data_IF_456279808825
#
_entry.id   IF_456279808825
#
_cell.length_a   1.000
_cell.length_b   1.000
_cell.length_c   1.000
_cell.angle_alpha   90.00
_cell.angle_beta   90.00
_cell.angle_gamma   90.00
#
_symmetry.space_group_name_H-M   'P 1'
#
loop_
_entity.id
_entity.type
_entity.pdbx_description
1 polymer ?
#
# COMPACT_ATOMS: atom_id res chain seq x y z
N UNK A 1 15.09 27.20 -63.68
CA UNK A 1 14.61 26.58 -62.41
C UNK A 1 15.06 27.02 -60.92
N UNK A 2 14.34 28.14 -60.42
CA UNK A 2 14.78 29.01 -58.84
C UNK A 2 14.73 27.76 -57.82
N UNK A 3 15.30 26.67 -57.62
CA UNK A 3 15.10 25.92 -56.20
C UNK A 3 15.46 26.38 -54.98
N UNK A 4 14.23 26.77 -54.36
CA UNK A 4 14.27 27.66 -53.05
C UNK A 4 14.87 26.38 -51.63
N UNK A 5 16.23 26.79 -51.29
CA UNK A 5 16.02 26.62 -49.65
C UNK A 5 15.34 26.56 -48.49
N UNK A 6 14.41 26.12 -48.03
CA UNK A 6 13.88 26.29 -47.12
C UNK A 6 13.87 25.52 -45.78
N UNK A 7 15.31 26.22 -45.27
CA UNK A 7 15.40 26.30 -43.87
C UNK A 7 14.77 25.88 -42.62
N UNK A 8 14.07 25.16 -42.55
CA UNK A 8 12.90 24.71 -41.38
C UNK A 8 13.65 24.40 -39.74
N UNK A 9 13.71 25.86 -39.05
CA UNK A 9 14.09 25.83 -37.89
C UNK A 9 13.35 25.06 -36.79
N UNK A 10 13.38 23.95 -36.59
CA UNK A 10 13.10 23.09 -35.46
C UNK A 10 13.33 24.26 -34.07
N UNK A 11 12.24 24.65 -33.88
CA UNK A 11 12.30 24.79 -32.03
C UNK A 11 12.17 23.81 -31.35
N UNK A 12 13.08 23.24 -30.50
CA UNK A 12 13.02 22.36 -29.64
C UNK A 12 12.51 23.05 -28.20
N UNK A 13 11.20 22.42 -28.15
CA UNK A 13 10.70 22.72 -26.95
C UNK A 13 11.16 21.41 -26.06
N UNK A 14 11.94 21.93 -24.81
CA UNK A 14 12.11 21.35 -24.28
C UNK A 14 11.02 21.11 -22.92
N UNK A 15 10.90 19.78 -23.04
CA UNK A 15 9.22 19.77 -22.02
C UNK A 15 10.21 19.07 -20.55
N UNK A 16 10.59 19.99 -19.68
CA UNK A 16 11.04 20.26 -18.46
C UNK A 16 9.66 19.57 -17.92
N UNK A 17 10.11 18.00 -17.18
CA UNK A 17 9.26 17.30 -16.54
C UNK A 17 9.65 18.05 -15.13
N UNK A 18 8.43 19.10 -14.71
CA UNK A 18 8.48 19.31 -13.12
C UNK A 18 8.13 18.11 -12.80
N UNK A 19 9.00 17.18 -11.48
CA UNK A 19 8.72 16.55 -10.60
C UNK A 19 8.47 17.29 -9.39
N UNK A 20 6.90 16.61 -9.46
CA UNK A 20 6.11 17.04 -8.18
C UNK A 20 7.20 16.28 -6.97
N UNK A 21 7.45 17.42 -5.76
CA UNK A 21 8.12 17.02 -4.78
C UNK A 21 6.92 16.63 -4.14
N UNK A 22 6.66 15.09 -3.66
CA UNK A 22 5.81 15.14 -2.42
C UNK A 22 6.13 15.98 -1.25
N UNK A 23 5.50 16.84 -0.61
CA UNK A 23 5.09 17.86 -0.03
C UNK A 23 5.96 17.08 1.80
N UNK A 24 5.75 15.65 1.83
CA UNK A 24 6.38 14.22 2.80
C UNK A 24 7.00 14.28 2.55
N UNK A 25 8.01 14.32 4.19
CA UNK A 25 9.27 13.83 4.34
C UNK A 25 9.35 12.59 4.41
N UNK A 26 8.13 11.40 4.93
CA UNK A 26 8.63 10.02 5.40
C UNK A 26 8.78 9.96 6.92
N UNK A 27 8.05 8.61 7.56
CA UNK A 27 8.31 8.91 9.27
C UNK A 27 10.26 8.22 9.11
N UNK A 28 10.66 8.11 7.97
CA UNK A 28 12.10 7.30 8.66
C UNK A 28 13.24 9.00 8.90
N UNK A 29 12.17 10.40 7.81
CA UNK A 29 13.08 11.32 8.32
C UNK A 29 13.10 12.27 9.48
N UNK A 30 11.99 11.99 10.13
CA UNK A 30 11.40 11.95 11.56
C UNK A 30 12.12 11.25 13.05
N UNK A 31 12.24 10.39 12.57
CA UNK A 31 13.22 9.52 13.13
C UNK A 31 14.36 9.60 13.45
N UNK A 32 14.93 10.94 12.85
CA UNK A 32 16.26 10.92 13.00
C UNK A 32 17.05 12.27 13.72
N UNK A 33 15.36 12.83 14.18
CA UNK A 33 15.80 13.95 15.79
C UNK A 33 14.87 13.06 16.66
N UNK A 34 13.64 12.54 16.51
CA UNK A 34 13.03 11.32 17.41
C UNK A 34 12.88 9.84 17.31
N UNK A 35 13.91 8.93 17.57
CA UNK A 35 14.69 7.75 17.19
C UNK A 35 13.34 7.37 18.08
N UNK A 36 13.13 7.10 19.55
CA UNK A 36 12.43 6.52 20.25
C UNK A 36 10.73 6.54 19.78
N UNK A 37 10.53 8.02 18.61
CA UNK A 37 9.11 7.84 18.43
C UNK A 37 8.44 6.62 17.28
N UNK A 38 9.61 7.09 16.30
CA UNK A 38 10.27 6.11 14.92
C UNK A 38 9.93 4.40 15.66
N UNK A 39 10.51 4.21 16.32
CA UNK A 39 10.75 2.87 16.98
C UNK A 39 9.09 2.35 17.45
N UNK A 40 8.43 3.51 18.42
CA UNK A 40 7.66 2.84 19.08
C UNK A 40 6.70 3.27 17.96
N UNK A 41 6.49 3.48 16.81
CA UNK A 41 5.69 4.11 15.55
C UNK A 41 5.54 2.85 14.85
N UNK A 42 6.71 2.32 14.31
CA UNK A 42 7.19 0.78 13.70
C UNK A 42 6.46 -0.51 14.61
N UNK A 43 6.73 -0.10 15.86
CA UNK A 43 5.73 -1.44 16.14
C UNK A 43 4.03 -1.53 16.45
N UNK A 44 3.77 -0.10 16.06
CA UNK A 44 2.41 -0.30 15.85
C UNK A 44 1.12 -0.67 14.63
N UNK A 45 0.15 -0.42 15.28
CA UNK A 45 -0.79 -1.21 14.01
C UNK A 45 -1.06 0.04 13.00
N UNK A 46 -0.47 1.48 13.31
CA UNK A 46 -1.01 2.39 12.23
C UNK A 46 0.47 1.75 11.13
N UNK A 47 1.59 1.49 11.62
CA UNK A 47 2.68 1.73 10.51
C UNK A 47 2.41 0.86 9.80
N UNK A 48 1.80 -0.56 10.63
CA UNK A 48 1.42 -1.88 9.62
C UNK A 48 0.19 -1.87 9.20
N UNK A 49 -0.68 -0.60 8.80
CA UNK A 49 -2.52 -0.15 8.33
C UNK A 49 -2.33 -0.35 6.89
N UNK A 50 -1.13 -0.44 6.30
CA UNK A 50 -1.04 -1.12 4.78
C UNK A 50 0.64 -1.81 4.94
N UNK A 51 0.71 -2.86 4.45
CA UNK A 51 1.99 -3.58 4.15
C UNK A 51 2.31 -4.31 2.69
N UNK A 52 3.02 -3.64 2.53
CA UNK A 52 3.84 -3.72 1.08
C UNK A 52 4.56 -5.47 1.36
N UNK A 53 4.30 -6.14 0.04
CA UNK A 53 4.56 -8.00 -0.16
C UNK A 53 5.08 -8.07 -1.27
N UNK A 54 6.61 -8.38 -1.43
CA UNK A 54 7.52 -8.52 -2.37
C UNK A 54 7.70 -9.84 -2.07
N UNK A 55 6.50 -10.86 -2.83
CA UNK A 55 6.54 -12.13 -3.08
C UNK A 55 7.06 -13.21 -1.73
N UNK A 56 7.17 -12.63 -0.21
CA UNK A 56 7.65 -13.72 0.42
C UNK A 56 6.32 -13.08 1.69
N UNK A 57 6.11 -13.84 2.51
CA UNK A 57 4.99 -13.46 3.84
C UNK A 57 5.72 -12.27 4.85
N UNK A 58 4.66 -11.41 5.10
CA UNK A 58 4.96 -10.21 5.85
C UNK A 58 5.46 -10.80 7.34
N UNK A 59 6.26 -9.60 7.32
CA UNK A 59 6.81 -9.96 9.01
C UNK A 59 5.81 -8.57 9.91
N UNK A 60 5.16 -9.35 10.76
CA UNK A 60 4.78 -8.34 11.68
C UNK A 60 5.58 -8.09 13.22
N UNK A 61 5.67 -6.76 13.57
CA UNK A 61 6.72 -6.88 15.04
C UNK A 61 5.96 -7.40 15.95
N UNK A 62 4.56 -7.93 16.22
CA UNK A 62 4.49 -8.83 17.24
C UNK A 62 3.39 -9.84 16.41
N UNK A 63 3.12 -11.42 17.25
CA UNK A 63 2.31 -12.09 16.62
C UNK A 63 1.26 -12.36 18.01
N UNK A 64 0.31 -12.52 17.46
CA UNK A 64 -0.90 -12.61 18.68
C UNK A 64 -1.07 -14.36 18.83
N UNK A 65 -1.09 -14.90 18.35
CA UNK A 65 -0.80 -16.52 18.39
C UNK A 65 0.29 -16.89 18.13
N UNK A 66 0.74 -18.07 19.34
CA UNK A 66 2.32 -18.60 19.92
C UNK A 66 2.27 -19.34 18.48
N UNK A 67 3.28 -19.85 18.01
CA UNK A 67 3.62 -20.89 17.19
C UNK A 67 3.33 -20.96 15.18
N UNK A 68 2.15 -19.53 14.83
CA UNK A 68 1.97 -19.20 13.21
C UNK A 68 2.51 -17.93 13.66
N UNK A 69 2.28 -17.58 11.95
CA UNK A 69 2.43 -16.21 11.05
C UNK A 69 1.25 -15.59 11.73
N UNK A 70 1.35 -14.07 12.08
CA UNK A 70 0.57 -13.37 12.01
C UNK A 70 -0.56 -13.06 11.10
N UNK A 71 -0.45 -13.50 10.33
CA UNK A 71 -1.31 -13.52 9.26
C UNK A 71 -0.83 -14.94 8.12
N UNK A 72 -1.98 -15.60 7.93
CA UNK A 72 -1.58 -17.22 7.18
C UNK A 72 -0.82 -17.14 5.73
N UNK A 73 -0.51 -17.72 5.30
CA UNK A 73 -0.60 -18.00 3.70
C UNK A 73 -1.90 -17.58 2.96
N UNK A 74 -2.05 -16.95 1.85
CA UNK A 74 -2.74 -16.02 1.14
C UNK A 74 -3.88 -17.05 1.15
N UNK A 75 -5.59 -16.37 0.47
CA UNK A 75 -6.66 -17.11 0.74
C UNK A 75 -6.39 -17.96 -0.82
N UNK A 76 -7.65 -19.25 -0.69
CA UNK A 76 -7.97 -19.93 -1.58
C UNK A 76 -9.65 -18.83 -2.24
N UNK A 77 -9.41 -18.92 -3.67
CA UNK A 77 -10.68 -18.80 -3.99
C UNK A 77 -11.12 -19.65 -5.76
N UNK A 78 -12.60 -20.33 -5.11
CA UNK A 78 -12.35 -21.33 -6.15
C UNK A 78 -11.36 -22.32 -5.99
N UNK A 79 -10.79 -22.56 -7.12
CA UNK A 79 -9.69 -23.39 -7.42
C UNK A 79 -8.53 -22.47 -7.85
N UNK A 80 -8.68 -21.32 -7.88
CA UNK A 80 -7.21 -20.74 -6.81
C UNK A 80 -6.41 -20.29 -5.94
N UNK A 81 -5.37 -20.66 -5.72
CA UNK A 81 -4.68 -20.89 -4.85
C UNK A 81 -3.50 -19.47 -4.88
N UNK A 82 -3.52 -18.60 -4.48
CA UNK A 82 -2.72 -17.43 -4.40
C UNK A 82 -1.59 -17.42 -3.61
N UNK A 83 -0.47 -17.08 -4.34
CA UNK A 83 0.49 -16.84 -3.34
C UNK A 83 1.26 -15.37 -2.86
N UNK A 84 2.34 -15.77 -2.16
CA UNK A 84 2.89 -14.47 -2.26
C UNK A 84 2.99 -13.57 -2.77
N UNK A 85 3.47 -13.73 -4.55
CA UNK A 85 4.29 -13.22 -5.65
C UNK A 85 2.70 -13.16 -6.25
N UNK A 86 1.46 -13.11 -6.01
CA UNK A 86 0.19 -12.64 -6.53
C UNK A 86 -0.43 -11.45 -5.51
N UNK A 87 0.45 -10.74 -4.61
CA UNK A 87 -0.21 -10.02 -3.28
C UNK A 87 0.64 -9.04 -3.44
N UNK A 88 0.11 -7.56 -3.78
CA UNK A 88 0.93 -6.29 -3.85
C UNK A 88 0.94 -6.02 -2.48
N UNK A 89 -0.16 -5.88 -1.71
CA UNK A 89 -0.97 -5.01 -0.45
C UNK A 89 -1.35 -6.35 0.62
N UNK A 90 -1.16 -6.18 1.82
CA UNK A 90 -2.05 -6.36 2.66
C UNK A 90 -2.52 -5.01 3.78
N UNK A 91 -4.10 -4.98 3.60
CA UNK A 91 -4.33 -3.78 4.64
C UNK A 91 -4.62 -4.89 6.22
N UNK A 92 -4.18 -4.21 6.83
CA UNK A 92 -3.88 -4.74 7.76
C UNK A 92 -3.00 -5.56 8.19
N UNK A 93 -3.43 -6.57 8.96
CA UNK A 93 -2.71 -7.74 9.39
C UNK A 93 -2.09 -7.70 10.69
N UNK A 94 -1.85 -6.73 11.64
CA UNK A 94 -1.33 -6.39 12.78
C UNK A 94 -1.71 -7.12 13.66
N UNK A 95 -3.53 -6.26 13.95
CA UNK A 95 -4.26 -6.39 15.22
C UNK A 95 -5.17 -7.40 14.92
N UNK A 96 -6.65 -7.42 13.55
CA UNK A 96 -7.71 -7.39 13.69
C UNK A 96 -7.60 -7.77 11.86
N UNK A 97 -7.68 -7.57 11.18
CA UNK A 97 -8.01 -8.67 9.53
C UNK A 97 -6.93 -8.11 9.14
N UNK A 98 -6.82 -9.38 8.52
CA UNK A 98 -5.40 -9.34 7.17
C UNK A 98 -6.52 -9.24 5.66
N UNK A 99 -6.48 -8.28 5.46
CA UNK A 99 -7.25 -8.38 3.47
C UNK A 99 -5.76 -8.27 2.43
N UNK A 100 -6.37 -9.18 1.31
CA UNK A 100 -5.33 -9.28 0.30
C UNK A 100 -5.74 -8.35 -0.95
N UNK A 101 -4.74 -7.85 -1.50
CA UNK A 101 -4.62 -6.96 -2.31
C UNK A 101 -3.76 -6.80 -3.72
N UNK A 102 -4.15 -7.54 -4.56
CA UNK A 102 -3.32 -7.92 -6.22
C UNK A 102 -2.79 -6.73 -6.81
N UNK A 103 -1.85 -6.84 -7.96
CA UNK A 103 -1.01 -6.14 -9.02
C UNK A 103 -1.84 -5.13 -9.54
N UNK A 104 -3.41 -5.59 -9.46
CA UNK A 104 -4.13 -4.18 -9.93
C UNK A 104 -5.13 -3.60 -9.01
N UNK A 105 -4.37 -3.95 -7.94
CA UNK A 105 -5.33 -3.03 -6.96
C UNK A 105 -7.02 -3.46 -6.52
N UNK A 106 -7.33 -4.82 -6.80
CA UNK A 106 -8.32 -5.96 -6.68
C UNK A 106 -8.11 -6.01 -5.49
N UNK A 107 -9.31 -5.97 -4.21
CA UNK A 107 -9.17 -7.22 -3.36
C UNK A 107 -9.81 -8.30 -3.62
N UNK A 108 -8.74 -8.96 -3.37
CA UNK A 108 -8.86 -10.88 -3.42
C UNK A 108 -10.20 -11.14 -2.37
N UNK A 109 -11.34 -11.10 -2.81
CA UNK A 109 -12.21 -11.18 -1.79
C UNK A 109 -13.27 -12.68 -2.68
N UNK A 110 -13.16 -12.58 -3.98
CA UNK A 110 -14.03 -14.15 -4.57
C UNK A 110 -15.66 -13.14 -4.47
N UNK A 111 -16.48 -14.12 -4.25
CA UNK A 111 -17.70 -13.89 -3.77
C UNK A 111 -18.19 -13.58 -2.55
N UNK A 112 -19.48 -13.08 -2.27
CA UNK A 112 -20.35 -12.78 -1.33
C UNK A 112 -19.52 -13.68 -0.36
N UNK A 113 -19.42 -15.09 -0.29
CA UNK A 113 -19.63 -16.18 1.02
C UNK A 113 -18.00 -16.46 1.09
N UNK A 114 -17.30 -16.08 -0.14
CA UNK A 114 -16.04 -16.74 -0.10
C UNK A 114 -15.18 -16.29 0.82
N UNK A 115 -14.45 -16.98 2.01
CA UNK A 115 -13.72 -17.06 3.20
C UNK A 115 -12.21 -16.13 2.88
N UNK A 116 -11.99 -15.06 2.94
CA UNK A 116 -10.86 -14.28 1.82
C UNK A 116 -10.16 -13.31 2.60
N UNK A 117 -11.13 -13.13 3.89
CA UNK A 117 -10.51 -12.01 4.95
C UNK A 117 -9.45 -12.59 6.24
N UNK A 118 -8.15 -12.89 6.33
CA UNK A 118 -7.88 -13.46 7.90
C UNK A 118 -8.31 -12.72 9.25
N UNK A 119 -8.66 -12.90 10.18
CA UNK A 119 -9.37 -12.33 11.30
C UNK A 119 -8.22 -13.04 12.20
N UNK A 120 -7.48 -11.92 13.02
CA UNK A 120 -6.31 -12.49 13.42
C UNK A 120 -6.72 -12.94 14.98
N UNK A 121 -8.11 -11.90 15.36
CA UNK A 121 -8.20 -12.71 17.36
C UNK A 121 -8.97 -13.97 17.02
N UNK A 122 -9.36 -14.21 16.36
CA UNK A 122 -10.19 -15.63 15.68
C UNK A 122 -9.63 -16.63 15.61
N UNK A 123 -8.21 -16.48 15.03
CA UNK A 123 -7.38 -17.28 14.21
C UNK A 123 -8.25 -17.89 13.29
N UNK A 124 -9.45 -16.98 12.09
CA UNK A 124 -10.59 -17.46 11.27
C UNK A 124 -10.33 -16.71 10.07
N UNK A 125 -10.63 -17.46 8.76
CA UNK A 125 -11.09 -17.02 7.79
C UNK A 125 -12.79 -16.68 7.70
N UNK A 126 -12.92 -15.11 7.38
CA UNK A 126 -13.95 -14.89 7.57
C UNK A 126 -14.26 -14.25 5.87
N UNK A 127 -15.76 -14.02 5.69
CA UNK A 127 -15.85 -13.26 4.14
C UNK A 127 -15.95 -11.78 4.37
N UNK A 128 -15.63 -11.50 3.16
CA UNK A 128 -14.98 -10.35 2.80
C UNK A 128 -16.11 -9.49 1.36
N UNK A 129 -16.15 -8.14 1.12
CA UNK A 129 -16.79 -7.22 0.53
C UNK A 129 -15.93 -7.84 -0.88
N UNK A 130 -17.16 -8.35 -1.67
CA UNK A 130 -16.84 -9.09 -3.28
C UNK A 130 -16.79 -7.81 -3.82
N UNK A 131 -15.82 -8.02 -4.93
CA UNK A 131 -15.40 -7.39 -6.33
C UNK A 131 -15.24 -5.90 -5.88
N UNK A 132 -14.20 -5.27 -4.42
CA UNK A 132 -14.46 -4.14 -4.14
C UNK A 132 -12.55 -3.70 -4.33
N UNK A 133 -12.21 -2.53 -4.71
CA UNK A 133 -10.95 -2.21 -4.90
C UNK A 133 -10.08 -1.10 -4.21
N UNK A 134 -9.10 -1.98 -3.27
CA UNK A 134 -8.46 -1.14 -2.69
C UNK A 134 -8.54 0.57 -2.60
N UNK A 135 -8.39 1.40 -4.15
CA UNK A 135 -8.16 2.59 -3.91
C UNK A 135 -9.73 3.09 -3.58
N UNK A 136 -10.72 2.44 -4.10
CA UNK A 136 -12.15 3.20 -3.59
C UNK A 136 -12.22 3.82 -2.34
N UNK A 137 -12.46 3.44 -1.19
CA UNK A 137 -12.29 3.43 0.08
C UNK A 137 -10.74 3.58 1.15
N UNK A 138 -10.11 2.29 0.57
CA UNK A 138 -9.52 1.62 1.99
C UNK A 138 -7.92 2.47 2.20
N UNK A 139 -7.62 3.25 0.82
CA UNK A 139 -6.35 4.02 0.82
C UNK A 139 -6.63 5.05 1.25
N UNK A 140 -7.43 5.91 1.51
CA UNK A 140 -7.86 6.85 2.13
C UNK A 140 -7.45 7.03 3.24
N UNK A 141 -7.19 5.85 3.98
CA UNK A 141 -7.69 5.53 6.05
C UNK A 141 -5.81 5.16 6.00
N UNK A 142 -5.64 4.29 5.28
CA UNK A 142 -4.71 3.46 5.44
C UNK A 142 -3.36 3.24 4.86
N UNK A 143 -3.10 4.57 4.23
CA UNK A 143 -1.59 5.25 3.85
C UNK A 143 -1.55 6.60 4.17
N UNK A 144 0.00 7.38 3.81
CA UNK A 144 -0.35 8.48 4.36
C UNK A 144 -0.14 9.28 2.91
N UNK A 145 -0.41 10.87 3.17
CA UNK A 145 -0.13 11.60 1.83
C UNK A 145 -0.59 11.37 0.31
N UNK A 146 -2.20 10.68 0.47
CA UNK A 146 -2.81 10.14 -0.83
C UNK A 146 -2.86 11.51 -1.51
N UNK A 147 -2.66 11.03 -2.87
CA UNK A 147 -3.01 11.68 -3.79
C UNK A 147 -3.81 11.39 -4.84
N UNK A 148 -5.64 11.60 -5.40
CA UNK A 148 -6.42 11.08 -5.89
C UNK A 148 -5.96 11.84 -7.45
N UNK A 149 -5.76 11.03 -8.26
CA UNK A 149 -5.43 11.81 -9.50
C UNK A 149 -5.53 10.79 -10.79
N UNK A 150 -5.25 10.39 -12.21
CA UNK A 150 -5.57 9.45 -13.09
C UNK A 150 -5.28 8.54 -12.18
N UNK A 151 -4.34 7.87 -11.60
CA UNK A 151 -4.38 6.87 -11.01
C UNK A 151 -4.04 7.17 -9.41
N UNK A 152 -4.49 6.58 -8.03
CA UNK A 152 -4.00 7.01 -7.31
C UNK A 152 -2.74 6.72 -6.73
N UNK A 153 -2.14 7.22 -5.73
CA UNK A 153 -0.93 7.30 -5.30
C UNK A 153 -0.44 8.11 -3.58
N UNK A 154 0.47 7.56 -2.98
CA UNK A 154 0.61 7.92 -2.03
C UNK A 154 2.38 8.60 -1.57
N UNK A 155 2.63 9.02 -0.33
CA UNK A 155 3.96 9.51 -0.22
C UNK A 155 4.34 8.19 0.80
N UNK A 156 3.61 7.23 1.46
CA UNK A 156 4.32 6.47 2.52
C UNK A 156 2.99 5.36 2.82
N UNK A 157 3.50 3.93 2.77
CA UNK A 157 2.98 2.85 3.43
C UNK A 157 2.43 3.28 4.75
N UNK A 158 0.89 2.84 5.19
CA UNK A 158 0.27 2.84 6.62
C UNK A 158 0.19 4.13 6.97
N UNK A 159 -0.28 4.31 7.95
CA UNK A 159 -0.43 5.35 9.03
C UNK A 159 1.17 6.06 9.60
N UNK A 160 1.43 7.00 8.85
CA UNK A 160 2.83 7.38 9.29
C UNK A 160 3.17 8.78 9.83
N UNK A 161 3.75 9.34 10.64
CA UNK A 161 4.21 10.63 11.27
C UNK A 161 3.14 11.58 10.81
N UNK A 162 3.06 11.63 9.38
CA UNK A 162 3.13 13.13 8.52
C UNK A 162 1.09 12.82 8.62
N UNK A 163 0.27 11.90 9.15
CA UNK A 163 -0.94 11.57 8.38
C UNK A 163 -1.61 12.42 9.86
N UNK A 164 -1.23 12.68 10.67
CA UNK A 164 -1.25 13.48 11.89
C UNK A 164 -0.34 14.48 12.48
N UNK A 165 0.62 14.46 11.89
CA UNK A 165 1.30 15.92 12.04
C UNK A 165 1.69 16.73 11.04
N UNK A 166 0.87 16.13 10.10
CA UNK A 166 1.47 17.13 8.27
C UNK A 166 2.24 16.94 7.67
N UNK A 167 2.53 17.56 6.61
CA UNK A 167 3.74 17.41 5.72
C UNK A 167 5.04 18.35 6.29
N UNK A 168 6.16 17.34 6.62
CA UNK A 168 7.42 17.89 6.49
C UNK A 168 7.71 18.97 8.15
N UNK A 169 6.54 18.38 9.24
CA UNK A 169 6.72 18.87 10.05
C UNK A 169 7.50 18.06 11.67
#
# INVERSE_FOLDING_TARGET
MRLLLLLAFMVGFGINAVLASSDYAGSEACGNCHPAKLESWAESGHHSSLVDVDGEAPLYPYNYHSGDPNVPNPPIVGDVLYAWSDIDYIIGGYYRSAVFVDHEGQIISGGEDDLTAWNIWDAEWKPYHANDYAQDDCYQCHVTGIEDGETVSWAEDGVGCEACHGPDS
#
